data_IF_017149170889
#
_entry.id   IF_017149170889
#
_cell.length_a   1.000
_cell.length_b   1.000
_cell.length_c   1.000
_cell.angle_alpha   90.00
_cell.angle_beta   90.00
_cell.angle_gamma   90.00
#
_symmetry.space_group_name_H-M   'P 1'
#
loop_
_entity.id
_entity.type
_entity.pdbx_description
1 polymer ?
#
# COMPACT_ATOMS: atom_id res chain seq x y z
N UNK A 1 30.83 -8.98 67.07
CA UNK A 1 30.58 -9.52 65.47
C UNK A 1 29.04 -9.76 65.38
N UNK A 2 28.58 -8.44 64.98
CA UNK A 2 27.15 -8.31 64.03
C UNK A 2 27.55 -8.14 62.69
N UNK A 3 27.22 -8.72 61.62
CA UNK A 3 27.36 -8.06 60.13
C UNK A 3 25.86 -7.49 60.02
N UNK A 4 25.77 -6.64 59.63
CA UNK A 4 25.21 -5.95 59.16
C UNK A 4 24.97 -6.28 57.30
N UNK A 5 24.06 -7.37 56.77
CA UNK A 5 23.96 -7.92 55.54
C UNK A 5 23.22 -6.23 54.68
N UNK A 6 23.63 -5.27 54.01
CA UNK A 6 22.62 -4.53 53.32
C UNK A 6 22.38 -5.39 52.05
N UNK A 7 20.99 -5.58 51.81
CA UNK A 7 19.87 -5.77 50.59
C UNK A 7 19.89 -4.29 49.99
N UNK A 8 20.55 -4.44 48.88
CA UNK A 8 20.46 -3.28 47.36
C UNK A 8 19.59 -4.27 46.47
N UNK A 9 18.10 -3.24 46.42
CA UNK A 9 17.17 -3.95 45.72
C UNK A 9 17.60 -2.81 44.17
N UNK A 10 17.63 -3.60 43.37
CA UNK A 10 18.16 -3.07 41.67
C UNK A 10 16.81 -3.24 41.15
N UNK A 11 15.62 -1.97 41.15
CA UNK A 11 15.10 -1.74 40.23
C UNK A 11 15.30 -1.74 38.71
N UNK A 12 15.28 -2.50 38.57
CA UNK A 12 15.44 -2.34 36.99
C UNK A 12 13.95 -1.77 36.37
N UNK A 13 14.18 -0.16 35.83
CA UNK A 13 12.95 0.11 35.48
C UNK A 13 12.81 -0.57 33.87
N UNK A 14 11.57 -1.11 33.33
CA UNK A 14 11.18 -1.49 32.18
C UNK A 14 11.29 -0.18 31.42
N UNK A 15 12.19 0.19 30.61
CA UNK A 15 12.02 1.10 29.62
C UNK A 15 11.80 0.77 28.47
N UNK A 16 10.74 1.12 28.78
CA UNK A 16 9.39 1.52 27.34
C UNK A 16 10.09 1.77 26.34
N UNK A 17 10.49 1.42 24.80
CA UNK A 17 11.27 1.89 23.81
C UNK A 17 9.72 2.97 23.47
N UNK A 18 10.27 3.77 22.80
CA UNK A 18 9.28 5.09 22.22
C UNK A 18 9.47 4.42 21.08
N UNK A 19 7.88 4.56 20.21
CA UNK A 19 7.43 3.91 19.03
C UNK A 19 8.42 4.34 17.84
N UNK A 20 8.48 3.60 16.82
CA UNK A 20 9.32 3.84 15.88
C UNK A 20 8.63 5.37 15.44
N UNK A 21 9.54 5.84 14.54
CA UNK A 21 9.35 7.63 13.88
C UNK A 21 8.42 6.86 12.82
N UNK A 22 7.51 7.61 12.52
CA UNK A 22 6.87 7.48 11.02
C UNK A 22 7.67 7.70 10.13
N UNK A 23 7.29 7.60 8.79
CA UNK A 23 8.11 7.95 7.89
C UNK A 23 7.31 8.98 7.04
N UNK A 24 7.75 10.45 6.51
CA UNK A 24 7.13 11.56 6.56
C UNK A 24 6.43 11.04 5.00
N UNK A 25 4.84 11.13 4.79
CA UNK A 25 4.38 10.88 3.93
C UNK A 25 3.42 12.34 2.98
N UNK A 26 3.48 12.66 1.84
CA UNK A 26 3.02 13.96 1.31
C UNK A 26 2.41 13.82 0.16
N UNK A 27 1.95 14.64 -0.12
CA UNK A 27 1.13 14.52 -1.66
C UNK A 27 2.41 14.50 -2.69
N UNK A 28 3.75 15.15 -2.38
CA UNK A 28 4.80 14.96 -3.59
C UNK A 28 5.90 13.78 -3.40
N UNK A 29 4.88 12.67 -2.56
CA UNK A 29 5.68 11.42 -2.18
C UNK A 29 5.16 10.48 -3.22
N UNK A 30 4.46 10.85 -3.88
CA UNK A 30 3.70 9.52 -4.96
C UNK A 30 3.85 10.66 -6.25
N UNK A 31 4.20 9.45 -7.66
CA UNK A 31 4.74 9.73 -9.07
C UNK A 31 3.49 9.24 -9.49
N UNK A 32 3.95 9.22 -11.15
CA UNK A 32 3.72 8.73 -11.72
C UNK A 32 3.53 7.41 -12.02
N UNK A 33 3.43 6.27 -12.23
CA UNK A 33 2.90 5.03 -11.92
C UNK A 33 4.01 4.37 -12.82
N UNK A 34 4.56 5.05 -13.93
CA UNK A 34 5.16 4.41 -15.12
C UNK A 34 6.87 4.76 -14.77
N UNK A 35 7.18 6.06 -13.39
CA UNK A 35 8.36 5.94 -12.97
C UNK A 35 8.85 4.85 -11.90
N UNK A 36 7.80 4.11 -11.39
CA UNK A 36 8.30 3.09 -10.63
C UNK A 36 9.07 1.60 -11.26
N UNK A 37 8.61 0.73 -10.54
CA UNK A 37 9.78 -0.67 -10.99
C UNK A 37 8.04 -1.54 -10.99
N UNK A 38 7.63 -1.76 -12.16
CA UNK A 38 6.74 -2.46 -12.58
C UNK A 38 6.61 -3.97 -12.05
N UNK A 39 5.87 -4.30 -11.10
CA UNK A 39 6.38 -5.92 -10.47
C UNK A 39 4.87 -6.74 -11.14
N UNK A 40 4.72 -7.47 -12.14
CA UNK A 40 3.93 -8.37 -12.80
C UNK A 40 2.66 -7.43 -13.07
N UNK A 41 1.79 -7.31 -12.56
CA UNK A 41 0.70 -5.94 -12.61
C UNK A 41 0.16 -4.96 -11.79
N UNK A 42 1.56 -4.74 -10.81
CA UNK A 42 1.29 -3.41 -10.23
C UNK A 42 2.85 -3.13 -10.21
N UNK A 43 3.08 -1.70 -9.19
CA UNK A 43 4.17 -0.90 -9.44
C UNK A 43 4.45 -0.89 -7.97
N UNK A 44 5.78 -0.72 -7.50
CA UNK A 44 6.60 -0.39 -6.71
C UNK A 44 7.71 0.57 -6.28
N UNK A 45 7.93 1.53 -5.46
CA UNK A 45 8.97 2.18 -5.09
C UNK A 45 9.50 2.04 -3.61
N UNK A 46 10.52 3.02 -3.39
CA UNK A 46 10.65 2.78 -1.59
C UNK A 46 10.94 4.03 -1.26
N UNK A 47 10.31 5.06 -0.45
CA UNK A 47 10.07 6.27 0.04
C UNK A 47 11.67 6.40 0.89
N UNK A 48 12.09 5.69 1.20
CA UNK A 48 13.82 5.46 2.28
C UNK A 48 14.39 4.96 1.14
N UNK A 49 14.95 5.26 -0.19
CA UNK A 49 15.46 4.64 -0.79
C UNK A 49 16.18 3.17 -1.10
N UNK A 50 15.39 2.67 -0.29
CA UNK A 50 15.56 1.16 -0.27
C UNK A 50 15.15 0.46 -1.48
N UNK A 51 14.76 0.81 -2.75
CA UNK A 51 14.37 0.26 -3.92
C UNK A 51 14.41 -1.27 -4.24
N UNK A 52 15.70 -1.83 -4.16
CA UNK A 52 16.24 -2.86 -4.78
C UNK A 52 15.67 -3.75 -3.67
N UNK A 53 15.46 -4.11 -1.84
CA UNK A 53 14.70 -4.94 -1.24
C UNK A 53 13.16 -4.71 -1.70
N UNK A 54 12.62 -3.68 -1.73
CA UNK A 54 11.71 -3.59 -2.03
C UNK A 54 11.14 -4.46 -2.77
N UNK A 55 11.62 -4.53 -4.48
CA UNK A 55 11.54 -4.95 -5.57
C UNK A 55 11.76 -6.32 -5.50
N UNK A 56 12.88 -7.23 -4.50
CA UNK A 56 13.47 -8.04 -4.10
C UNK A 56 11.81 -9.28 -3.24
N UNK A 57 11.44 -8.51 -2.65
CA UNK A 57 10.12 -9.22 -2.13
C UNK A 57 9.08 -9.08 -2.61
N UNK A 58 8.67 -7.86 -3.41
CA UNK A 58 7.60 -7.95 -4.77
C UNK A 58 7.96 -8.93 -5.79
N UNK A 59 9.13 -9.08 -6.15
CA UNK A 59 9.13 -10.02 -7.46
C UNK A 59 9.13 -11.73 -6.66
N UNK A 60 10.04 -12.06 -5.31
CA UNK A 60 9.72 -12.92 -4.99
C UNK A 60 7.67 -14.04 -4.87
N UNK A 61 6.97 -12.98 -4.35
CA UNK A 61 5.77 -12.51 -4.29
C UNK A 61 5.68 -12.77 -2.73
N UNK A 62 6.19 -13.21 -1.73
CA UNK A 62 5.94 -13.58 -0.25
C UNK A 62 7.03 -12.98 0.07
N UNK A 63 6.97 -13.14 1.52
CA UNK A 63 8.53 -12.05 2.84
C UNK A 63 7.83 -10.71 3.37
N UNK A 64 8.59 -10.20 3.81
CA UNK A 64 8.07 -8.66 4.28
C UNK A 64 8.73 -7.57 3.71
N UNK A 65 7.74 -7.27 3.09
CA UNK A 65 8.44 -5.16 2.97
C UNK A 65 9.20 -4.52 3.87
N UNK A 66 10.32 -4.01 3.26
CA UNK A 66 11.10 -3.32 4.00
C UNK A 66 10.69 -2.08 4.09
N UNK A 67 10.70 -1.08 5.69
CA UNK A 67 10.10 0.31 5.80
C UNK A 67 10.89 1.35 4.16
N UNK A 68 9.75 1.98 3.82
CA UNK A 68 9.56 3.17 3.19
C UNK A 68 8.88 2.53 1.74
N UNK A 69 8.97 0.64 1.75
CA UNK A 69 7.89 0.47 0.74
C UNK A 69 6.86 1.19 0.02
N UNK A 70 6.81 1.18 -1.39
CA UNK A 70 5.38 2.18 -2.00
C UNK A 70 5.20 0.64 -2.61
N UNK A 71 3.80 0.74 -2.55
CA UNK A 71 2.86 -0.62 -3.43
C UNK A 71 1.95 -0.28 -3.88
N UNK A 72 1.61 0.06 -5.25
CA UNK A 72 0.66 0.96 -6.22
C UNK A 72 -0.29 -0.36 -7.14
N UNK A 73 -1.38 0.25 -6.92
CA UNK A 73 -2.07 -1.31 -8.25
C UNK A 73 -2.70 -0.32 -8.87
N UNK A 74 -3.54 1.08 -8.54
CA UNK A 74 -4.04 1.70 -9.50
C UNK A 74 -3.95 3.15 -9.42
N UNK A 75 -3.86 3.98 -9.62
CA UNK A 75 -3.48 5.67 -9.79
C UNK A 75 -4.31 6.05 -8.72
N UNK A 76 -5.31 5.76 -8.60
CA UNK A 76 -5.99 6.40 -6.90
C UNK A 76 -6.00 5.92 -5.63
N UNK A 77 -5.20 5.13 -5.46
CA UNK A 77 -4.76 4.28 -4.37
C UNK A 77 -3.19 3.39 -4.40
N UNK A 78 -3.09 4.38 -2.87
CA UNK A 78 -1.24 3.47 -2.97
C UNK A 78 -1.11 2.88 -0.98
N UNK A 79 -0.06 2.07 -0.49
CA UNK A 79 0.16 1.51 0.32
C UNK A 79 1.59 1.97 0.79
N UNK A 80 1.80 2.39 2.02
CA UNK A 80 3.08 2.41 2.54
C UNK A 80 3.69 2.08 3.96
N UNK A 81 5.15 1.61 3.56
CA UNK A 81 5.63 0.69 5.13
C UNK A 81 6.26 1.33 5.62
N UNK A 82 5.73 1.60 6.88
CA UNK A 82 6.35 2.07 8.43
C UNK A 82 7.22 1.27 9.06
N UNK A 83 8.45 1.82 10.04
CA UNK A 83 9.17 0.93 10.58
C UNK A 83 8.46 -0.20 10.88
N UNK A 84 8.73 -1.29 11.87
CA UNK A 84 8.68 -2.06 12.32
C UNK A 84 7.97 -1.63 13.48
N UNK A 85 6.72 -2.15 13.70
CA UNK A 85 5.90 -1.73 15.09
C UNK A 85 5.29 -0.70 15.32
N UNK A 86 5.16 -0.04 14.07
CA UNK A 86 4.29 1.45 14.00
C UNK A 86 2.78 1.22 14.37
N UNK A 87 2.43 0.25 13.34
CA UNK A 87 1.02 -0.34 13.24
C UNK A 87 0.89 -1.69 13.36
N UNK A 88 0.97 -2.24 14.39
CA UNK A 88 0.51 -3.82 14.32
C UNK A 88 -0.76 -4.16 14.24
N UNK A 89 -1.82 -4.08 13.67
CA UNK A 89 -2.90 -3.83 13.01
C UNK A 89 -2.94 -4.58 11.54
N UNK A 90 -2.57 -3.29 11.33
CA UNK A 90 -1.84 -3.32 9.72
C UNK A 90 -0.20 -3.53 9.01
N UNK A 91 0.46 -4.28 10.04
CA UNK A 91 1.88 -5.01 9.83
C UNK A 91 2.28 -4.19 9.68
N UNK A 92 1.97 -2.66 9.87
CA UNK A 92 2.97 -1.04 9.37
C UNK A 92 2.35 -0.55 8.49
N UNK A 93 2.12 -1.47 7.50
CA UNK A 93 1.06 -0.61 6.39
C UNK A 93 0.11 0.68 6.61
N UNK A 94 0.64 1.46 6.06
CA UNK A 94 -0.36 3.02 5.87
C UNK A 94 -0.87 2.49 4.59
N UNK A 95 -2.33 2.66 4.58
CA UNK A 95 -3.35 3.16 3.13
C UNK A 95 -4.12 4.34 2.73
N UNK A 96 -4.46 4.73 1.90
CA UNK A 96 -3.88 6.12 0.65
C UNK A 96 -5.15 5.98 -0.36
N UNK A 97 -5.68 7.03 -0.48
CA UNK A 97 -6.95 7.14 -1.48
C UNK A 97 -6.31 8.54 -1.99
N UNK A 98 -6.06 8.88 -3.51
CA UNK A 98 -5.41 9.61 -3.81
C UNK A 98 -6.28 10.29 -4.78
N UNK A 99 -6.86 11.72 -4.74
CA UNK A 99 -7.25 12.30 -5.87
C UNK A 99 -5.60 12.67 -7.23
N UNK A 100 -6.01 12.15 -8.20
CA UNK A 100 -4.45 12.19 -9.16
C UNK A 100 -5.12 13.42 -10.28
N UNK A 101 -3.79 13.88 -10.80
CA UNK A 101 -4.49 14.83 -12.10
C UNK A 101 -2.84 15.33 -12.47
N UNK A 102 -3.23 15.61 -13.88
CA UNK A 102 -1.83 16.52 -14.46
C UNK A 102 -1.25 17.02 -13.72
N UNK A 103 -1.35 17.81 -12.59
CA UNK A 103 -0.45 18.66 -11.37
C UNK A 103 -0.12 17.91 -10.93
N UNK A 104 -0.40 16.59 -10.36
CA UNK A 104 0.36 15.94 -9.38
C UNK A 104 -0.69 15.10 -8.47
N UNK A 105 -0.43 14.74 -7.39
CA UNK A 105 -1.21 13.67 -6.40
C UNK A 105 -1.74 14.76 -5.41
N UNK A 106 -2.77 15.04 -4.69
CA UNK A 106 -3.43 15.41 -3.20
C UNK A 106 -3.34 13.85 -2.38
N UNK A 107 -3.60 13.82 -1.30
CA UNK A 107 -3.67 12.71 -0.58
C UNK A 107 -5.39 13.44 0.43
N UNK A 108 -6.39 12.42 -0.69
CA UNK A 108 -7.91 12.54 -0.68
C UNK A 108 -8.08 11.97 0.97
N UNK A 109 -7.77 11.35 1.43
CA UNK A 109 -7.72 9.93 2.42
C UNK A 109 -6.51 9.51 3.02
N UNK A 110 -6.25 9.23 4.59
CA UNK A 110 -4.97 8.01 4.52
C UNK A 110 -5.13 7.69 5.79
N UNK A 111 -4.87 6.80 6.16
CA UNK A 111 -4.03 5.76 7.69
C UNK A 111 -4.37 4.58 8.19
N UNK A 112 -4.91 3.73 8.53
CA UNK A 112 -5.15 2.02 8.74
C UNK A 112 -6.01 1.12 9.29
N UNK A 113 -7.02 0.92 9.83
CA UNK A 113 -7.82 0.31 9.85
C UNK A 113 -9.26 0.85 8.86
N UNK A 114 -9.72 2.37 8.78
CA UNK A 114 -10.25 3.05 8.54
C UNK A 114 -11.01 3.49 7.17
N UNK A 115 -9.43 3.69 6.31
CA UNK A 115 -9.56 3.79 4.93
C UNK A 115 -10.40 2.86 4.18
N UNK A 116 -11.29 4.54 3.51
CA UNK A 116 -12.74 3.78 2.52
C UNK A 116 -11.98 4.50 1.30
N UNK A 117 -11.76 3.78 0.10
CA UNK A 117 -11.79 4.29 -0.91
C UNK A 117 -12.88 4.87 -2.14
N UNK A 118 -12.71 5.61 -2.67
CA UNK A 118 -13.71 6.13 -3.68
C UNK A 118 -15.30 5.14 -4.42
N UNK A 119 -14.82 3.88 -4.27
CA UNK A 119 -15.87 2.72 -4.41
C UNK A 119 -16.61 2.16 -3.02
N UNK A 120 -16.18 3.08 -1.90
CA UNK A 120 -16.57 2.19 -0.59
C UNK A 120 -16.11 1.16 -0.48
N UNK A 121 -15.02 0.81 -0.36
CA UNK A 121 -14.14 -0.44 -0.05
C UNK A 121 -13.36 -0.32 1.32
N UNK A 122 -13.34 -0.38 1.61
CA UNK A 122 -12.21 -0.41 3.42
C UNK A 122 -11.09 -0.86 2.61
N UNK A 123 -9.38 -0.45 2.62
CA UNK A 123 -8.68 -0.93 2.29
C UNK A 123 -8.32 -2.12 3.35
N UNK A 124 -8.17 -1.71 4.67
CA UNK A 124 -7.52 -2.82 5.48
C UNK A 124 -8.54 -4.00 5.73
N UNK A 125 -9.77 -4.29 5.76
CA UNK A 125 -10.72 -5.24 5.19
C UNK A 125 -10.38 -6.34 4.67
N UNK A 126 -9.88 -5.67 2.99
CA UNK A 126 -9.33 -6.70 2.10
C UNK A 126 -8.09 -6.86 2.11
N UNK A 127 -6.85 -5.91 2.52
CA UNK A 127 -5.80 -6.79 2.75
C UNK A 127 -5.78 -7.67 3.85
N UNK A 128 -5.95 -7.34 4.83
CA UNK A 128 -5.81 -8.26 6.08
C UNK A 128 -6.12 -9.58 5.99
N UNK A 129 -6.92 -10.02 4.41
CA UNK A 129 -7.40 -11.27 4.49
C UNK A 129 -6.37 -12.11 3.68
N UNK A 130 -5.11 -11.52 3.32
CA UNK A 130 -3.72 -11.79 3.00
C UNK A 130 -3.17 -12.80 3.56
N UNK A 131 -2.75 -14.05 3.21
CA UNK A 131 -1.64 -15.23 3.88
C UNK A 131 -0.70 -14.59 4.61
N UNK A 132 -0.35 -14.53 5.93
CA UNK A 132 0.48 -13.99 6.54
C UNK A 132 2.00 -14.12 6.05
N UNK A 133 2.09 -14.98 4.92
CA UNK A 133 3.50 -14.84 4.42
C UNK A 133 3.26 -13.67 3.05
N UNK A 134 2.16 -12.87 2.68
CA UNK A 134 2.14 -12.06 1.68
C UNK A 134 2.27 -10.74 2.39
N UNK A 135 2.40 -10.59 3.85
CA UNK A 135 2.61 -9.34 3.85
C UNK A 135 1.44 -8.23 3.91
N UNK A 136 0.29 -8.63 4.15
CA UNK A 136 -1.04 -7.87 3.39
C UNK A 136 -1.03 -7.17 1.82
N UNK A 137 -0.37 -8.52 1.24
CA UNK A 137 -0.84 -7.79 0.08
C UNK A 137 -1.45 -9.03 -0.76
N UNK A 138 -2.33 -8.57 -1.32
CA UNK A 138 -3.40 -9.07 -1.91
C UNK A 138 -3.48 -9.54 -3.30
N UNK A 139 -2.41 -10.73 -4.04
CA UNK A 139 -2.54 -11.08 -5.54
C UNK A 139 -3.27 -12.13 -5.41
N UNK A 140 -4.11 -12.63 -6.26
CA UNK A 140 -4.58 -14.15 -6.51
C UNK A 140 -3.78 -15.33 -6.42
N UNK A 141 -4.42 -16.18 -5.23
CA UNK A 141 -3.83 -16.94 -4.38
C UNK A 141 -3.40 -16.81 -3.41
N UNK A 142 -3.94 -15.34 -2.75
CA UNK A 142 -2.94 -15.18 -1.39
C UNK A 142 -3.78 -15.18 -0.41
N UNK A 143 -5.30 -15.68 -0.96
CA UNK A 143 -5.93 -15.86 0.33
C UNK A 143 -7.33 -14.46 0.46
N UNK A 144 -7.03 -13.81 -0.51
CA UNK A 144 -7.89 -12.57 -0.16
C UNK A 144 -9.33 -12.79 -1.40
N UNK A 145 -10.37 -12.08 -1.16
CA UNK A 145 -11.79 -12.28 -2.04
C UNK A 145 -11.20 -11.69 -3.41
N UNK A 146 -11.51 -12.36 -4.17
CA UNK A 146 -11.72 -11.85 -5.51
C UNK A 146 -12.38 -10.49 -5.56
N UNK A 147 -11.72 -9.60 -6.48
CA UNK A 147 -12.42 -8.55 -7.15
C UNK A 147 -13.27 -8.63 -8.65
N UNK A 148 -14.03 -7.79 -8.42
CA UNK A 148 -14.71 -8.16 -9.56
C UNK A 148 -14.03 -7.37 -11.45
N UNK A 149 -12.52 -7.11 -10.87
CA UNK A 149 -11.77 -6.03 -11.85
C UNK A 149 -10.69 -7.49 -12.44
N UNK A 150 -10.86 -7.33 -13.88
CA UNK A 150 -10.08 -7.90 -14.28
C UNK A 150 -8.21 -7.62 -14.54
N UNK A 151 -7.63 -8.66 -15.09
CA UNK A 151 -5.98 -7.42 -15.05
C UNK A 151 -6.14 -6.70 -16.21
N UNK A 152 -6.87 -6.95 -17.33
CA UNK A 152 -7.28 -5.97 -18.67
C UNK A 152 -7.53 -4.67 -18.16
N UNK A 153 -8.40 -4.92 -17.31
CA UNK A 153 -9.17 -3.34 -16.69
C UNK A 153 -7.64 -2.73 -16.08
N UNK A 154 -7.14 -3.27 -15.13
CA UNK A 154 -6.11 -2.66 -14.22
C UNK A 154 -5.02 -2.75 -15.18
N UNK A 155 -4.75 -2.76 -16.01
CA UNK A 155 -3.41 -2.44 -16.95
C UNK A 155 -4.11 -1.16 -17.91
N UNK A 156 -5.60 -1.31 -18.48
CA UNK A 156 -5.77 0.07 -19.40
C UNK A 156 -5.85 1.37 -18.25
N UNK A 157 -6.49 1.07 -16.97
CA UNK A 157 -6.76 1.84 -15.60
C UNK A 157 -5.19 2.64 -15.54
N UNK A 158 -4.26 1.65 -15.84
CA UNK A 158 -2.92 2.22 -14.99
C UNK A 158 -1.85 3.10 -16.03
N UNK A 159 -2.63 2.36 -17.17
CA UNK A 159 -2.26 3.85 -18.33
C UNK A 159 -2.69 5.13 -18.79
N UNK A 160 -3.94 5.01 -18.31
CA UNK A 160 -4.50 6.19 -17.73
C UNK A 160 -4.25 7.20 -16.96
N UNK A 161 -3.07 6.91 -16.02
CA UNK A 161 -2.52 7.73 -14.64
C UNK A 161 -2.49 8.95 -15.14
N UNK A 162 -3.06 10.37 -15.18
CA UNK A 162 -2.78 11.46 -15.80
C UNK A 162 -1.67 12.35 -15.08
N UNK A 163 -0.66 11.63 -14.28
CA UNK A 163 0.45 12.43 -13.62
C UNK A 163 1.84 11.93 -14.71
N UNK A 164 1.11 10.24 -15.69
CA UNK A 164 2.59 10.11 -16.55
C UNK A 164 2.03 11.05 -17.78
N UNK A 165 3.67 11.73 -18.26
CA UNK A 165 3.81 12.25 -19.57
C UNK A 165 3.17 11.40 -20.54
N UNK A 166 2.67 11.75 -21.84
CA UNK A 166 1.59 10.97 -22.30
C UNK A 166 2.11 9.46 -23.09
N UNK A 167 1.69 8.62 -22.47
CA UNK A 167 1.41 7.54 -22.67
C UNK A 167 1.27 7.03 -24.04
N UNK A 168 2.07 6.12 -24.61
CA UNK A 168 1.12 5.51 -25.98
C UNK A 168 0.27 5.22 -25.86
N UNK A 169 -0.79 6.05 -27.45
CA UNK A 169 -2.27 5.66 -27.61
C UNK A 169 -2.94 4.60 -26.88
N UNK A 170 -4.37 4.75 -26.53
CA UNK A 170 -4.76 3.59 -25.87
C UNK A 170 -5.06 2.77 -26.47
N UNK A 171 -5.08 1.32 -26.81
CA UNK A 171 -5.36 0.51 -27.45
C UNK A 171 -7.06 0.41 -28.08
N UNK A 172 -7.75 -0.13 -29.01
CA UNK A 172 -9.13 -0.37 -29.04
C UNK A 172 -9.34 -1.68 -27.64
N UNK A 173 -8.79 -2.29 -27.35
CA UNK A 173 -8.58 -3.47 -25.82
C UNK A 173 -8.94 -2.43 -24.81
N UNK A 174 -7.93 -1.52 -24.78
CA UNK A 174 -7.75 -0.43 -23.79
C UNK A 174 -8.89 -0.06 -23.51
N UNK A 175 -9.48 0.76 -24.51
CA UNK A 175 -10.70 1.56 -24.64
C UNK A 175 -11.84 0.46 -24.08
N UNK A 176 -11.93 -0.36 -25.06
CA UNK A 176 -13.38 -1.53 -24.17
C UNK A 176 -12.92 -1.59 -22.65
N UNK A 177 -11.22 -2.06 -22.50
CA UNK A 177 -11.57 -2.75 -20.89
C UNK A 177 -12.13 -1.06 -19.88
N UNK A 178 -11.94 0.04 -20.29
CA UNK A 178 -11.95 1.13 -19.40
C UNK A 178 -13.70 1.30 -19.30
N UNK A 179 -14.28 0.97 -20.65
CA UNK A 179 -15.71 0.89 -20.86
C UNK A 179 -16.44 -0.38 -19.60
N UNK A 180 -15.68 -1.32 -20.12
CA UNK A 180 -16.30 -2.61 -18.86
C UNK A 180 -15.83 -2.29 -17.34
N UNK A 181 -14.60 -1.67 -17.13
CA UNK A 181 -14.16 -1.06 -15.64
C UNK A 181 -15.46 0.11 -15.30
N UNK A 182 -16.15 0.75 -16.01
CA UNK A 182 -16.67 2.03 -16.03
C UNK A 182 -18.38 1.63 -15.41
N UNK A 183 -18.58 0.16 -16.53
CA UNK A 183 -19.98 -0.43 -15.60
C UNK A 183 -19.51 -1.49 -14.53
N UNK A 184 -18.33 -1.81 -13.99
CA UNK A 184 -18.36 -2.44 -12.87
C UNK A 184 -17.96 -1.57 -11.40
N UNK A 185 -17.11 -0.55 -12.20
CA UNK A 185 -17.54 0.19 -10.78
C UNK A 185 -18.89 1.23 -10.68
N UNK A 186 -19.75 1.55 -11.42
CA UNK A 186 -21.20 2.05 -11.30
C UNK A 186 -22.12 0.62 -10.42
N UNK A 187 -21.27 -0.57 -10.54
CA UNK A 187 -22.04 -1.83 -9.87
C UNK A 187 -21.82 -1.65 -7.89
N UNK A 188 -20.30 -1.32 -7.86
CA UNK A 188 -20.05 -0.21 -6.19
C UNK A 188 -20.83 1.02 -5.53
N UNK A 189 -20.89 1.53 -6.94
CA UNK A 189 -21.91 3.23 -6.72
C UNK A 189 -23.11 2.92 -6.24
N UNK A 190 -23.46 1.87 -6.41
CA UNK A 190 -24.70 1.60 -6.14
C UNK A 190 -24.83 1.14 -4.60
N UNK A 191 -26.29 2.10 -3.69
CA UNK A 191 -25.96 1.99 -2.44
C UNK A 191 -26.54 0.58 -2.20
N UNK A 192 -25.81 -0.21 -1.26
CA UNK A 192 -26.60 -1.62 -0.69
C UNK A 192 -27.77 -1.43 0.08
#
# INVERSE_FOLDING_TARGET
>A
MLSITALLAISHGLAVAAPPEPIEVSDDSFKCLTDMVKVRHFFVDNLLGNLQATTEVAEKGEGVYPPGSVVQLIPGEVMVKHPKGFNTATKDWEFFELDVSKEGTRIGKRGFVDVVNKFGGNCFACHVKARPEFDMICEMGHGCDPIPITRRMLAALQKTDPRCSASAPLTEDDNKALEELNEVLKTFAKPQ
#
